data_IF_942127161092
#
_entry.id   IF_942127161092
#
_cell.length_a   1.000
_cell.length_b   1.000
_cell.length_c   1.000
_cell.angle_alpha   90.00
_cell.angle_beta   90.00
_cell.angle_gamma   90.00
#
_symmetry.space_group_name_H-M   'P 1'
#
loop_
_entity.id
_entity.type
_entity.pdbx_description
1 polymer ?
#
# COMPACT_ATOMS: atom_id res chain seq x y z
N UNK A 1 54.90 5.91 39.51
CA UNK A 1 54.03 5.76 41.06
C UNK A 1 53.58 6.70 40.59
N UNK A 2 51.93 6.80 40.40
CA UNK A 2 51.04 7.83 41.14
C UNK A 2 50.45 7.14 43.01
N UNK A 3 50.43 8.22 43.92
CA UNK A 3 50.29 7.86 45.36
C UNK A 3 48.91 7.69 45.93
N UNK A 4 48.05 8.25 45.01
CA UNK A 4 46.83 8.12 45.84
C UNK A 4 46.14 7.98 44.41
N UNK A 5 45.14 6.19 44.54
CA UNK A 5 44.02 6.21 43.83
C UNK A 5 44.00 5.54 42.83
N UNK A 6 43.92 4.00 43.04
CA UNK A 6 43.46 3.23 41.91
C UNK A 6 42.78 3.82 41.04
N UNK A 7 42.10 3.96 40.00
CA UNK A 7 42.11 3.93 39.00
C UNK A 7 40.88 2.24 39.02
N UNK A 8 39.72 2.35 38.98
CA UNK A 8 38.96 1.37 38.46
C UNK A 8 38.35 1.92 37.20
N UNK A 9 38.83 1.62 36.15
CA UNK A 9 38.39 1.99 34.78
C UNK A 9 37.18 0.72 34.76
N UNK A 10 36.28 1.23 33.68
CA UNK A 10 35.48 0.00 33.50
C UNK A 10 35.99 -0.61 32.16
N UNK A 11 36.02 -2.04 32.56
CA UNK A 11 36.54 -3.14 31.36
C UNK A 11 35.55 -2.71 29.96
N UNK A 12 34.66 -2.16 30.09
CA UNK A 12 34.01 -1.40 28.72
C UNK A 12 35.03 -0.64 28.16
N UNK A 13 35.65 0.07 28.59
CA UNK A 13 36.93 1.17 28.37
C UNK A 13 37.77 0.14 27.58
N UNK A 14 37.90 -1.10 27.31
CA UNK A 14 39.33 -2.04 26.79
C UNK A 14 38.08 -1.99 25.31
N UNK A 15 38.76 -1.29 23.92
CA UNK A 15 38.40 -1.46 22.78
C UNK A 15 37.87 -2.75 22.59
N UNK A 16 38.96 -3.95 22.59
CA UNK A 16 38.78 -4.90 22.03
C UNK A 16 37.08 -5.42 22.79
N UNK A 17 37.36 -5.31 23.90
CA UNK A 17 36.02 -5.86 24.62
C UNK A 17 34.60 -5.08 24.14
N UNK A 18 34.53 -3.80 24.18
CA UNK A 18 33.47 -3.16 23.95
C UNK A 18 33.03 -4.07 22.48
N UNK A 19 34.29 -3.68 21.21
CA UNK A 19 33.65 -4.02 20.11
C UNK A 19 33.06 -5.52 20.17
N UNK A 20 33.76 -6.35 21.04
CA UNK A 20 33.47 -7.87 20.99
C UNK A 20 31.61 -7.82 21.84
N UNK A 21 31.19 -6.67 22.94
CA UNK A 21 30.17 -6.96 23.39
C UNK A 21 29.03 -6.26 22.44
N UNK A 22 29.55 -5.27 21.44
CA UNK A 22 28.83 -4.57 20.65
C UNK A 22 28.24 -5.99 19.00
N UNK A 23 29.38 -6.73 18.74
CA UNK A 23 29.09 -7.63 18.21
C UNK A 23 27.80 -8.61 18.58
N UNK A 24 28.40 -9.13 19.73
CA UNK A 24 27.02 -9.84 20.72
C UNK A 24 25.77 -9.73 20.49
N UNK A 25 25.58 -8.26 21.18
CA UNK A 25 24.30 -7.53 21.30
C UNK A 25 23.75 -7.07 19.64
N UNK A 26 24.54 -6.98 18.50
CA UNK A 26 23.98 -6.69 16.72
C UNK A 26 23.36 -8.45 16.60
N UNK A 27 24.21 -9.80 17.31
CA UNK A 27 23.66 -11.00 17.04
C UNK A 27 22.41 -11.37 17.78
N UNK A 28 21.94 -10.75 18.76
CA UNK A 28 20.90 -10.61 19.22
C UNK A 28 19.40 -10.23 18.42
N UNK A 29 19.94 -9.08 17.49
CA UNK A 29 18.57 -8.35 16.85
C UNK A 29 18.10 -7.39 17.96
N UNK A 30 16.91 -7.16 17.18
CA UNK A 30 15.81 -6.19 17.13
C UNK A 30 15.49 -5.77 19.04
N UNK A 31 15.56 -7.06 19.50
CA UNK A 31 15.04 -6.65 20.72
C UNK A 31 16.03 -6.82 22.25
N UNK A 32 17.41 -6.55 21.85
CA UNK A 32 18.11 -6.76 22.90
C UNK A 32 17.75 -6.26 23.93
N UNK A 33 18.20 -6.48 25.30
CA UNK A 33 17.96 -6.02 26.78
C UNK A 33 19.54 -5.74 27.27
N UNK A 34 19.03 -4.93 28.37
CA UNK A 34 20.14 -4.93 29.32
C UNK A 34 20.43 -6.41 30.00
N UNK A 35 20.00 -7.03 30.46
CA UNK A 35 20.30 -8.52 30.79
C UNK A 35 21.01 -9.31 29.75
N UNK A 36 20.75 -9.00 28.70
CA UNK A 36 21.43 -9.94 27.65
C UNK A 36 23.04 -9.75 27.85
N UNK A 37 23.67 -8.52 28.54
CA UNK A 37 24.79 -8.05 28.96
C UNK A 37 25.36 -8.99 30.11
N UNK A 38 24.49 -8.75 31.30
CA UNK A 38 24.70 -9.69 32.25
C UNK A 38 24.42 -11.40 32.18
N UNK A 39 24.02 -11.92 31.32
CA UNK A 39 23.85 -13.57 30.58
C UNK A 39 25.48 -13.37 29.78
N UNK A 40 25.63 -12.67 29.12
CA UNK A 40 26.73 -12.61 28.24
C UNK A 40 27.79 -13.01 28.98
N UNK A 41 28.31 -11.93 30.19
CA UNK A 41 28.94 -12.16 31.18
C UNK A 41 29.23 -13.00 31.85
N UNK A 42 28.04 -13.87 31.98
CA UNK A 42 27.60 -14.98 32.97
C UNK A 42 28.86 -16.09 32.36
N UNK A 43 28.78 -16.16 31.33
CA UNK A 43 29.28 -17.55 30.53
C UNK A 43 30.71 -18.20 31.37
N UNK A 44 31.16 -19.17 31.64
CA UNK A 44 32.05 -19.72 32.21
C UNK A 44 33.55 -19.27 31.28
N UNK A 45 33.29 -18.98 29.82
CA UNK A 45 34.37 -19.26 29.33
C UNK A 45 34.82 -17.55 29.40
N UNK A 46 33.61 -16.25 28.99
CA UNK A 46 34.05 -14.83 29.60
C UNK A 46 34.27 -14.43 30.78
N UNK A 47 33.63 -15.14 31.81
CA UNK A 47 34.73 -14.99 33.02
C UNK A 47 36.03 -15.44 33.17
N UNK A 48 36.39 -16.66 32.91
CA UNK A 48 37.66 -17.04 32.46
C UNK A 48 38.23 -16.20 31.64
N UNK A 49 38.49 -15.59 30.71
CA UNK A 49 38.84 -14.88 29.60
C UNK A 49 39.40 -13.38 30.30
N UNK A 50 38.30 -12.94 31.26
CA UNK A 50 37.90 -11.26 31.56
C UNK A 50 38.26 -11.48 32.66
N UNK A 51 38.95 -12.55 33.53
CA UNK A 51 39.26 -12.68 34.70
C UNK A 51 38.19 -12.23 35.99
N UNK A 52 36.70 -12.59 35.69
CA UNK A 52 35.55 -12.67 36.60
C UNK A 52 35.07 -13.05 37.29
N UNK A 53 35.26 -12.96 38.38
CA UNK A 53 34.24 -13.45 39.82
C UNK A 53 33.15 -13.86 39.89
N UNK A 54 32.67 -12.66 39.06
CA UNK A 54 31.06 -12.51 39.16
C UNK A 54 30.75 -11.66 37.99
N UNK A 55 29.34 -11.53 37.36
CA UNK A 55 28.77 -10.80 36.80
C UNK A 55 28.54 -9.28 37.10
N UNK A 56 28.31 -8.33 36.13
CA UNK A 56 27.72 -7.70 36.78
C UNK A 56 26.10 -6.79 36.74
N UNK A 57 25.88 -5.85 37.65
CA UNK A 57 24.40 -5.72 38.30
C UNK A 57 23.56 -5.25 36.81
N UNK A 58 22.14 -5.70 36.73
CA UNK A 58 21.49 -4.82 35.75
C UNK A 58 21.83 -3.56 35.34
N UNK A 59 21.85 -2.58 36.84
CA UNK A 59 22.01 -1.31 36.42
C UNK A 59 23.56 -0.89 35.74
N UNK A 60 24.60 -1.97 36.30
CA UNK A 60 26.08 -1.39 35.39
C UNK A 60 25.76 -1.63 33.90
N UNK A 61 24.72 -2.34 33.28
CA UNK A 61 24.46 -2.73 31.96
C UNK A 61 23.93 -2.12 30.97
N UNK A 62 23.13 -1.45 32.31
CA UNK A 62 21.78 -0.12 31.41
C UNK A 62 22.89 1.23 31.21
N UNK A 63 24.16 0.90 32.12
CA UNK A 63 24.85 1.97 31.97
C UNK A 63 25.72 2.05 30.32
N UNK A 64 26.39 0.27 30.49
CA UNK A 64 26.84 0.36 29.53
C UNK A 64 26.08 0.15 28.17
N UNK A 65 24.98 0.11 27.84
CA UNK A 65 24.39 0.06 26.83
C UNK A 65 24.44 1.55 26.46
N UNK A 66 24.37 2.98 27.35
CA UNK A 66 24.64 4.37 27.37
C UNK A 66 25.60 4.13 26.47
N UNK A 67 26.89 3.83 26.94
CA UNK A 67 27.72 4.05 26.42
C UNK A 67 28.51 3.82 25.36
N UNK A 68 28.00 2.41 24.85
CA UNK A 68 27.70 1.51 23.43
C UNK A 68 27.31 2.20 22.68
N UNK A 69 26.02 3.17 22.98
CA UNK A 69 25.49 4.18 21.69
C UNK A 69 24.07 3.70 21.66
N UNK A 70 23.34 2.57 22.56
CA UNK A 70 22.40 2.30 23.00
C UNK A 70 21.29 3.09 23.30
N UNK A 71 20.24 3.80 23.39
CA UNK A 71 18.83 4.52 24.15
C UNK A 71 17.78 4.05 23.80
N UNK A 72 17.15 4.07 25.30
CA UNK A 72 16.06 3.41 25.40
C UNK A 72 15.22 4.57 24.50
N UNK A 73 14.31 4.49 23.22
CA UNK A 73 14.11 5.39 22.63
C UNK A 73 12.75 4.49 22.02
N UNK A 74 11.58 5.24 20.99
CA UNK A 74 10.75 4.72 20.59
C UNK A 74 11.89 4.18 19.43
N UNK A 75 11.23 3.26 18.85
CA UNK A 75 12.19 2.71 17.35
C UNK A 75 11.92 3.92 16.21
N UNK A 76 12.90 4.30 15.50
CA UNK A 76 12.47 5.33 14.79
C UNK A 76 11.85 4.99 13.46
N UNK A 77 10.92 5.05 12.77
CA UNK A 77 10.12 4.64 12.08
C UNK A 77 10.71 5.49 10.88
N UNK A 78 11.38 4.51 9.66
CA UNK A 78 11.84 4.87 8.29
C UNK A 78 10.25 5.49 8.09
N UNK A 79 10.37 6.24 6.65
CA UNK A 79 9.42 5.94 5.66
C UNK A 79 9.14 5.05 5.17
N UNK A 80 7.40 5.01 4.80
CA UNK A 80 7.53 3.63 4.09
C UNK A 80 7.43 3.39 2.60
N UNK A 81 8.45 2.41 2.31
CA UNK A 81 8.75 2.57 0.94
C UNK A 81 8.18 1.42 0.27
N UNK A 82 6.94 2.36 -0.91
CA UNK A 82 6.00 1.79 -1.37
C UNK A 82 6.73 0.97 -2.99
N UNK A 83 7.45 0.16 -2.67
CA UNK A 83 7.89 -0.70 -3.75
C UNK A 83 8.06 0.21 -5.33
N UNK A 84 7.62 1.37 -5.24
CA UNK A 84 7.90 2.68 -6.73
C UNK A 84 9.25 2.17 -7.31
N UNK A 85 10.26 1.46 -7.01
CA UNK A 85 11.97 1.40 -7.67
C UNK A 85 11.30 -0.36 -8.03
N UNK A 86 10.41 -0.96 -7.96
CA UNK A 86 10.40 -2.18 -8.67
C UNK A 86 10.43 -1.79 -10.09
N UNK A 87 11.40 -3.11 -10.42
CA UNK A 87 11.43 -2.74 -12.13
C UNK A 87 10.49 -2.43 -12.83
N UNK A 88 9.17 -3.26 -12.65
CA UNK A 88 7.59 -3.25 -12.86
C UNK A 88 7.02 -2.11 -13.13
N UNK A 89 7.32 -1.60 -12.25
CA UNK A 89 7.11 0.15 -11.84
C UNK A 89 7.78 1.03 -12.97
N UNK A 90 8.84 0.80 -12.31
CA UNK A 90 9.66 1.70 -13.17
C UNK A 90 9.81 1.75 -15.15
N UNK A 91 9.67 0.56 -15.23
CA UNK A 91 9.55 0.23 -16.66
C UNK A 91 7.68 0.88 -16.99
N UNK A 92 6.74 0.98 -16.18
CA UNK A 92 5.60 1.14 -16.29
C UNK A 92 5.56 3.00 -16.37
N UNK A 93 6.56 3.67 -15.15
CA UNK A 93 6.85 4.95 -15.56
C UNK A 93 7.48 5.36 -16.15
N UNK A 94 8.32 4.72 -17.19
CA UNK A 94 9.19 5.29 -17.73
C UNK A 94 8.31 5.34 -19.21
N UNK A 95 7.77 3.84 -19.88
CA UNK A 95 7.61 3.25 -20.89
C UNK A 95 6.15 3.90 -20.91
N UNK A 96 5.17 4.27 -19.86
CA UNK A 96 3.56 4.32 -20.40
C UNK A 96 3.21 6.11 -19.84
N UNK A 97 3.44 5.60 -18.52
CA UNK A 97 3.50 7.32 -17.55
C UNK A 97 3.82 8.46 -18.00
N UNK A 98 5.52 8.27 -17.93
CA UNK A 98 6.27 9.79 -18.27
C UNK A 98 5.99 10.02 -19.81
N UNK A 99 5.55 9.42 -21.05
CA UNK A 99 5.39 9.81 -22.28
C UNK A 99 3.87 10.60 -22.18
N UNK A 100 3.23 9.69 -21.62
CA UNK A 100 1.64 10.62 -21.64
C UNK A 100 1.37 11.85 -20.92
N UNK A 101 2.45 11.33 -19.68
CA UNK A 101 2.35 12.45 -19.01
C UNK A 101 3.11 14.09 -19.82
N UNK A 102 4.75 13.72 -20.48
CA UNK A 102 4.38 14.82 -21.29
C UNK A 102 3.82 15.42 -22.58
N UNK A 103 3.38 14.45 -23.01
CA UNK A 103 1.87 14.85 -23.64
C UNK A 103 0.95 15.52 -23.46
N UNK A 104 0.56 15.19 -22.41
CA UNK A 104 -0.26 16.52 -21.63
C UNK A 104 0.49 17.55 -20.57
N UNK A 105 1.55 17.77 -20.74
CA UNK A 105 2.50 19.16 -20.21
C UNK A 105 2.40 20.15 -21.39
N UNK A 106 2.40 19.39 -22.75
CA UNK A 106 2.68 19.78 -23.90
C UNK A 106 1.71 21.03 -24.16
N UNK A 107 0.17 20.73 -23.30
CA UNK A 107 -0.78 21.66 -23.73
C UNK A 107 -1.35 22.19 -22.07
N UNK A 108 -0.53 22.29 -21.33
CA UNK A 108 -1.14 22.92 -19.80
C UNK A 108 -0.11 24.52 -19.76
N UNK A 109 -0.56 25.26 -18.82
CA UNK A 109 0.44 26.20 -18.37
C UNK A 109 1.83 26.11 -17.69
N UNK A 110 2.58 26.79 -18.21
CA UNK A 110 3.84 26.02 -17.38
C UNK A 110 4.28 27.44 -16.80
N UNK A 111 4.45 27.06 -15.50
CA UNK A 111 4.88 28.47 -14.42
C UNK A 111 6.69 27.97 -14.16
N UNK A 112 7.30 29.47 -14.18
CA UNK A 112 8.84 29.49 -13.88
C UNK A 112 8.39 29.11 -12.01
N UNK A 113 9.79 28.85 -11.70
CA UNK A 113 10.09 28.69 -10.11
C UNK A 113 9.63 30.15 -9.29
N UNK A 114 9.29 31.14 -9.98
CA UNK A 114 8.50 32.25 -9.31
C UNK A 114 7.54 32.14 -9.24
N UNK A 115 6.75 31.47 -9.56
CA UNK A 115 5.28 31.38 -9.71
C UNK A 115 4.97 32.23 -10.82
N UNK A 116 5.47 32.64 -11.88
CA UNK A 116 5.02 33.48 -13.08
C UNK A 116 4.79 32.47 -14.07
N UNK A 117 3.36 32.51 -14.79
CA UNK A 117 3.06 31.76 -15.86
C UNK A 117 4.18 31.84 -17.01
N UNK A 118 4.51 31.37 -17.82
CA UNK A 118 5.82 31.34 -18.70
C UNK A 118 5.12 31.97 -19.92
N UNK A 119 5.30 32.87 -20.95
CA UNK A 119 5.02 33.10 -22.07
C UNK A 119 5.08 32.33 -23.37
N UNK A 120 4.37 31.39 -23.30
CA UNK A 120 4.49 29.73 -24.56
C UNK A 120 3.53 30.60 -25.53
N UNK A 121 3.70 30.14 -26.92
CA UNK A 121 2.49 30.29 -27.72
C UNK A 121 1.51 29.48 -26.82
N UNK A 122 0.49 30.08 -27.64
CA UNK A 122 -0.95 29.12 -27.50
C UNK A 122 -0.87 27.53 -27.78
N UNK A 123 -1.19 26.78 -26.90
CA UNK A 123 -2.07 25.41 -28.12
C UNK A 123 -2.73 25.87 -29.46
N UNK A 124 -2.51 25.18 -30.54
CA UNK A 124 -3.20 25.21 -31.21
C UNK A 124 -4.43 24.08 -30.70
N UNK A 125 -4.79 23.78 -29.80
CA UNK A 125 -5.64 22.79 -29.29
C UNK A 125 -6.16 23.31 -27.78
N UNK A 126 -7.46 22.99 -27.19
CA UNK A 126 -7.83 23.41 -25.84
C UNK A 126 -6.78 22.91 -24.55
N UNK A 127 -6.90 23.77 -23.99
CA UNK A 127 -5.63 23.90 -22.95
C UNK A 127 -6.03 22.90 -21.98
N UNK A 128 -4.68 21.84 -21.69
CA UNK A 128 -5.39 21.20 -20.15
C UNK A 128 -4.93 21.39 -19.05
N UNK A 129 -6.04 20.93 -18.31
CA UNK A 129 -6.20 21.53 -16.74
C UNK A 129 -6.20 20.19 -16.03
N UNK A 130 -5.13 19.94 -15.19
CA UNK A 130 -4.58 18.57 -14.65
C UNK A 130 -4.88 18.78 -13.00
N UNK A 131 -5.85 18.41 -12.79
CA UNK A 131 -6.51 18.12 -11.56
C UNK A 131 -6.04 16.83 -10.03
N UNK A 132 -5.11 17.11 -9.29
CA UNK A 132 -4.65 16.01 -8.60
C UNK A 132 -5.53 16.37 -7.57
N UNK A 133 -5.56 14.92 -7.69
CA UNK A 133 -6.85 14.22 -6.09
C UNK A 133 -5.94 13.47 -5.35
N UNK A 134 -6.21 13.95 -3.72
CA UNK A 134 -5.91 12.91 -2.68
C UNK A 134 -6.58 12.96 -1.47
N UNK A 135 -6.64 11.87 -0.64
CA UNK A 135 -7.53 11.97 0.61
C UNK A 135 -6.41 12.22 1.49
N UNK A 136 -6.92 13.46 2.68
CA UNK A 136 -6.47 13.21 4.12
C UNK A 136 -7.29 13.17 5.49
N UNK A 137 -6.58 12.42 5.95
CA UNK A 137 -6.86 11.89 7.56
C UNK A 137 -6.93 12.85 8.40
N UNK A 138 -7.75 13.63 9.27
CA UNK A 138 -6.88 14.32 10.47
C UNK A 138 -7.51 13.72 11.68
N UNK A 139 -7.26 13.74 13.22
CA UNK A 139 -7.84 13.28 14.32
C UNK A 139 -7.93 14.42 15.14
N UNK A 140 -8.47 14.49 15.62
CA UNK A 140 -9.25 15.18 16.82
C UNK A 140 -8.30 15.68 18.11
N UNK A 141 -6.88 14.49 18.38
CA UNK A 141 -6.10 14.53 19.59
C UNK A 141 -4.85 14.25 18.25
N UNK A 142 -4.88 14.92 17.45
CA UNK A 142 -3.67 15.35 16.33
C UNK A 142 -2.68 15.91 17.06
N UNK A 143 -1.26 16.01 17.53
CA UNK A 143 -0.66 16.79 18.69
C UNK A 143 0.70 16.52 18.35
N UNK A 144 1.49 17.90 18.82
CA UNK A 144 2.85 17.37 18.77
C UNK A 144 3.08 16.78 19.79
N UNK A 145 3.51 15.90 19.87
CA UNK A 145 4.15 14.36 20.67
C UNK A 145 5.33 14.23 21.22
N UNK A 146 6.23 15.65 20.39
CA UNK A 146 7.60 15.73 20.76
C UNK A 146 7.69 17.26 21.15
N UNK A 147 7.92 17.68 22.92
CA UNK A 147 8.25 19.29 22.87
C UNK A 147 9.47 18.82 24.01
N UNK A 148 10.42 20.15 24.25
CA UNK A 148 10.86 20.37 25.62
C UNK A 148 10.31 20.38 26.69
N UNK A 149 10.42 19.81 27.51
CA UNK A 149 9.34 19.63 28.96
C UNK A 149 10.97 19.39 29.94
N UNK A 150 9.99 20.90 30.40
CA UNK A 150 10.75 21.11 31.89
C UNK A 150 10.87 19.98 32.95
N UNK A 151 12.02 19.88 33.87
CA UNK A 151 12.25 19.11 34.88
C UNK A 151 10.71 18.91 35.79
N UNK A 152 10.70 20.05 36.10
CA UNK A 152 9.78 19.73 37.15
C UNK A 152 8.43 19.41 36.58
N UNK A 153 8.23 19.46 35.32
CA UNK A 153 6.56 19.50 34.88
C UNK A 153 6.10 17.92 35.22
N UNK A 154 4.99 17.80 35.55
CA UNK A 154 4.66 16.59 36.08
C UNK A 154 3.52 16.18 34.86
N UNK A 155 3.33 14.67 34.32
CA UNK A 155 2.62 14.23 33.45
C UNK A 155 1.33 14.33 33.53
N UNK A 156 0.68 14.76 32.86
CA UNK A 156 -0.79 15.51 32.36
C UNK A 156 -1.61 14.18 31.68
N UNK A 157 -2.97 13.86 32.44
CA UNK A 157 -3.92 12.93 31.87
C UNK A 157 -3.91 13.31 30.76
N UNK A 158 -3.88 12.51 29.49
CA UNK A 158 -4.55 12.53 27.89
C UNK A 158 -6.03 11.95 27.43
N UNK A 159 -6.39 11.91 26.57
CA UNK A 159 -7.66 11.46 26.19
C UNK A 159 -6.85 10.29 25.64
N UNK A 160 -7.16 9.02 25.28
CA UNK A 160 -7.07 7.73 25.19
C UNK A 160 -7.12 7.80 23.35
N UNK A 161 -6.22 7.55 22.81
CA UNK A 161 -6.12 7.81 20.96
C UNK A 161 -6.47 9.12 20.79
N UNK A 162 -6.32 8.97 19.09
CA UNK A 162 -6.26 9.99 18.22
C UNK A 162 -7.78 10.79 18.57
N UNK A 163 -8.58 10.15 18.87
CA UNK A 163 -9.90 10.62 18.88
C UNK A 163 -11.06 10.52 17.60
N UNK A 164 -11.89 11.51 17.29
CA UNK A 164 -12.70 11.42 16.01
C UNK A 164 -11.76 11.55 14.62
N UNK A 165 -12.07 11.39 13.47
CA UNK A 165 -11.33 11.75 12.79
C UNK A 165 -12.40 12.71 11.51
N UNK A 166 -11.86 13.36 10.83
CA UNK A 166 -12.30 13.76 9.47
C UNK A 166 -11.43 13.57 8.56
N UNK A 167 -11.83 12.93 7.31
CA UNK A 167 -11.57 12.76 5.96
C UNK A 167 -11.68 13.86 5.16
N UNK A 168 -10.69 14.71 4.52
CA UNK A 168 -10.88 15.42 3.75
C UNK A 168 -10.71 15.09 1.74
N UNK A 169 -11.04 14.83 1.30
CA UNK A 169 -10.96 14.58 -0.17
C UNK A 169 -11.36 15.88 -1.21
N UNK A 170 -10.47 16.07 -1.89
CA UNK A 170 -10.57 17.11 -2.78
C UNK A 170 -9.53 16.92 -4.23
N UNK A 171 -9.72 17.87 -5.02
CA UNK A 171 -8.87 17.78 -6.13
C UNK A 171 -8.29 19.65 -6.30
N UNK A 172 -7.11 19.42 -6.75
CA UNK A 172 -6.12 20.83 -6.89
C UNK A 172 -4.97 21.21 -8.04
N UNK A 173 -5.33 21.96 -9.11
CA UNK A 173 -5.05 22.73 -10.05
C UNK A 173 -4.15 23.94 -9.88
N UNK A 174 -3.18 23.69 -10.43
CA UNK A 174 -2.16 25.13 -10.36
C UNK A 174 -2.79 26.22 -10.81
N UNK A 175 -3.61 26.23 -12.08
CA UNK A 175 -4.18 27.16 -12.56
C UNK A 175 -5.68 27.61 -11.80
N UNK A 176 -6.20 26.99 -10.69
CA UNK A 176 -7.61 27.33 -10.14
C UNK A 176 -6.89 27.22 -8.87
N UNK A 177 -6.20 26.43 -8.28
CA UNK A 177 -6.31 26.33 -6.85
C UNK A 177 -7.17 24.84 -6.90
N UNK A 178 -7.96 25.01 -5.42
CA UNK A 178 -8.88 23.93 -5.29
C UNK A 178 -10.21 24.31 -6.37
N UNK A 179 -10.59 23.20 -6.72
CA UNK A 179 -12.01 22.82 -7.57
C UNK A 179 -13.05 23.24 -7.42
N UNK A 180 -13.37 24.69 -7.52
CA UNK A 180 -14.50 25.33 -7.04
C UNK A 180 -15.21 25.88 -8.48
N UNK A 181 -17.00 26.24 -8.18
CA UNK A 181 -17.14 27.17 -9.50
C UNK A 181 -16.68 28.40 -9.18
N UNK A 182 -16.63 29.61 -10.18
CA UNK A 182 -16.04 30.55 -10.00
C UNK A 182 -16.98 31.58 -8.96
N UNK A 183 -17.88 31.13 -8.66
CA UNK A 183 -18.58 32.19 -7.50
C UNK A 183 -18.37 31.39 -6.16
N UNK A 184 -17.97 30.40 -6.04
CA UNK A 184 -17.12 29.43 -4.51
C UNK A 184 -18.81 28.75 -4.16
N UNK A 185 -19.71 28.58 -4.70
CA UNK A 185 -20.80 27.68 -4.40
C UNK A 185 -21.07 26.59 -4.44
N UNK A 186 -20.58 25.83 -5.56
CA UNK A 186 -20.14 24.60 -5.82
C UNK A 186 -18.60 24.01 -5.69
N UNK A 187 -18.44 22.65 -5.00
CA UNK A 187 -17.52 22.26 -4.43
C UNK A 187 -16.89 21.12 -4.92
N UNK A 188 -15.98 20.60 -5.00
CA UNK A 188 -15.63 19.12 -5.37
C UNK A 188 -15.34 18.36 -4.07
N UNK A 189 -14.94 18.97 -2.80
CA UNK A 189 -14.02 18.79 -1.96
C UNK A 189 -15.45 18.07 -1.04
N UNK A 190 -15.21 16.57 -0.28
CA UNK A 190 -15.74 15.84 0.50
C UNK A 190 -14.99 16.18 2.08
N UNK A 191 -15.80 15.95 2.75
CA UNK A 191 -15.85 15.96 4.16
C UNK A 191 -16.09 14.71 4.93
N UNK A 192 -15.77 13.63 5.44
CA UNK A 192 -16.17 12.47 6.01
C UNK A 192 -15.96 12.26 7.07
N UNK A 193 -16.91 11.67 7.94
CA UNK A 193 -16.50 11.27 9.83
C UNK A 193 -16.59 10.40 9.53
N UNK A 194 -15.05 9.42 9.30
CA UNK A 194 -14.98 8.21 9.65
C UNK A 194 -15.03 7.57 10.66
N UNK A 195 -15.85 6.10 10.66
CA UNK A 195 -15.80 5.42 11.62
C UNK A 195 -17.04 4.90 11.98
N UNK A 196 -17.25 3.19 12.59
CA UNK A 196 -18.39 2.62 12.33
C UNK A 196 -19.98 3.06 13.12
N UNK A 197 -19.62 4.23 14.10
CA UNK A 197 -20.59 4.93 14.71
C UNK A 197 -20.59 6.44 14.23
N UNK A 198 -20.17 6.44 12.84
CA UNK A 198 -20.48 7.72 11.78
C UNK A 198 -20.71 7.52 10.79
N UNK A 199 -19.95 7.57 9.89
CA UNK A 199 -20.66 7.78 8.23
C UNK A 199 -19.90 6.43 7.86
N UNK A 200 -19.43 5.45 8.53
CA UNK A 200 -18.50 4.40 8.33
C UNK A 200 -17.25 4.32 7.44
N UNK A 201 -17.02 4.11 6.33
CA UNK A 201 -15.82 4.28 5.64
C UNK A 201 -15.79 4.48 4.17
N UNK A 202 -14.67 5.52 4.07
CA UNK A 202 -14.45 5.98 2.94
C UNK A 202 -14.60 4.70 1.10
N UNK A 203 -15.90 4.35 0.78
CA UNK A 203 -15.86 3.71 -0.61
C UNK A 203 -15.62 4.15 -1.78
N UNK A 204 -15.08 2.70 -2.86
CA UNK A 204 -14.89 3.16 -3.78
C UNK A 204 -16.41 4.34 -4.44
N UNK A 205 -17.57 3.67 -4.06
CA UNK A 205 -18.61 4.55 -4.99
C UNK A 205 -18.94 5.98 -3.77
N UNK A 206 -17.79 6.31 -3.04
CA UNK A 206 -17.71 7.91 -2.94
C UNK A 206 -16.75 8.87 -3.63
N UNK A 207 -15.84 8.12 -4.00
CA UNK A 207 -14.97 8.54 -5.13
C UNK A 207 -15.71 8.32 -6.49
N UNK A 208 -16.68 7.46 -6.84
CA UNK A 208 -17.39 7.74 -7.93
C UNK A 208 -18.08 9.07 -8.22
N UNK A 209 -18.38 8.84 -6.94
CA UNK A 209 -19.63 10.28 -6.31
C UNK A 209 -18.78 11.73 -6.80
N UNK A 210 -17.64 12.02 -6.21
CA UNK A 210 -16.77 12.88 -5.96
C UNK A 210 -16.82 13.30 -7.27
N UNK A 211 -16.00 12.31 -7.85
CA UNK A 211 -15.45 12.61 -9.45
C UNK A 211 -16.78 12.85 -10.61
N UNK A 212 -17.99 11.59 -10.41
CA UNK A 212 -19.17 12.72 -11.01
C UNK A 212 -19.10 14.52 -10.47
N UNK A 213 -19.60 14.50 -9.46
CA UNK A 213 -19.73 16.17 -9.17
C UNK A 213 -18.45 17.04 -9.53
N UNK A 214 -17.40 16.02 -9.11
CA UNK A 214 -15.86 17.32 -10.27
C UNK A 214 -16.28 17.48 -11.81
N UNK A 215 -16.76 16.23 -12.17
CA UNK A 215 -17.51 16.33 -13.71
C UNK A 215 -18.45 17.52 -14.50
N UNK A 216 -19.43 17.55 -13.77
CA UNK A 216 -20.49 18.32 -13.48
C UNK A 216 -20.39 19.73 -12.73
N UNK A 217 -19.27 20.23 -12.38
CA UNK A 217 -18.52 21.60 -12.31
C UNK A 217 -17.70 21.62 -13.19
N UNK A 218 -16.97 20.98 -14.09
CA UNK A 218 -16.09 21.36 -15.03
C UNK A 218 -16.88 21.45 -16.30
N UNK A 219 -17.65 20.40 -16.17
CA UNK A 219 -18.19 20.38 -17.47
C UNK A 219 -19.46 22.17 -17.54
N UNK A 220 -19.54 22.54 -16.49
CA UNK A 220 -20.70 23.64 -16.39
C UNK A 220 -19.90 24.98 -16.46
N UNK A 221 -18.49 25.28 -15.76
CA UNK A 221 -17.67 26.19 -15.69
C UNK A 221 -16.65 26.68 -16.61
N UNK A 222 -16.01 25.49 -16.99
CA UNK A 222 -14.66 25.74 -17.92
C UNK A 222 -15.36 24.57 -18.90
N UNK A 223 -16.04 24.71 -19.51
CA UNK A 223 -16.45 23.93 -21.19
C UNK A 223 -15.62 24.09 -22.24
N UNK A 224 -14.61 25.14 -22.15
CA UNK A 224 -13.50 24.88 -23.34
C UNK A 224 -12.20 24.60 -22.77
N UNK A 225 -11.83 23.62 -21.94
CA UNK A 225 -10.89 22.87 -21.55
C UNK A 225 -10.88 21.52 -21.31
N UNK A 226 -9.71 21.14 -21.57
CA UNK A 226 -9.61 19.46 -21.28
C UNK A 226 -9.21 19.46 -19.89
N UNK A 227 -9.81 18.62 -19.52
CA UNK A 227 -9.75 18.21 -17.81
C UNK A 227 -9.11 16.93 -17.75
N UNK A 228 -8.14 16.36 -17.07
CA UNK A 228 -7.71 14.90 -16.33
C UNK A 228 -7.95 15.23 -14.97
N UNK A 229 -8.06 14.32 -14.37
CA UNK A 229 -8.00 13.95 -12.96
C UNK A 229 -7.57 12.84 -12.71
N UNK A 230 -6.03 12.93 -12.06
CA UNK A 230 -5.07 12.16 -11.48
C UNK A 230 -5.28 11.42 -9.74
N UNK A 231 -5.50 10.52 -10.08
CA UNK A 231 -5.16 10.04 -8.74
C UNK A 231 -4.06 9.25 -8.68
N UNK A 232 -4.29 8.24 -6.97
CA UNK A 232 -3.15 7.17 -6.78
C UNK A 232 -3.84 5.77 -6.84
N UNK A 233 -2.88 4.86 -6.64
CA UNK A 233 -3.15 3.47 -6.97
C UNK A 233 -4.04 2.94 -5.70
N UNK A 234 -4.41 3.61 -5.12
CA UNK A 234 -5.09 2.91 -3.97
C UNK A 234 -6.11 2.14 -4.43
N UNK A 235 -6.46 1.06 -3.75
CA UNK A 235 -7.52 0.07 -3.95
C UNK A 235 -8.57 -0.06 -3.85
N UNK A 236 -8.98 1.16 -3.18
CA UNK A 236 -10.57 1.70 -3.47
C UNK A 236 -10.51 2.50 -4.64
N UNK A 237 -9.82 2.99 -5.55
CA UNK A 237 -9.48 3.53 -7.31
C UNK A 237 -9.19 2.81 -8.16
N UNK A 238 -8.88 1.44 -7.88
CA UNK A 238 -8.66 0.64 -8.73
C UNK A 238 -10.07 -0.23 -8.75
N UNK A 239 -11.04 -0.26 -7.86
CA UNK A 239 -12.25 -0.80 -8.24
C UNK A 239 -12.75 -1.03 -9.57
N UNK A 240 -12.98 -2.59 -9.96
CA UNK A 240 -13.62 -2.91 -11.03
C UNK A 240 -15.15 -3.11 -10.87
N UNK A 241 -15.58 -3.22 -11.69
CA UNK A 241 -17.38 -3.31 -11.99
C UNK A 241 -17.42 -4.88 -10.89
N UNK A 242 -18.60 -4.69 -10.28
CA UNK A 242 -18.57 -6.02 -9.80
C UNK A 242 -18.32 -7.54 -10.43
N UNK A 243 -18.99 -7.48 -11.71
CA UNK A 243 -19.15 -8.87 -11.94
C UNK A 243 -17.78 -8.52 -13.39
N UNK A 244 -16.72 -7.91 -12.80
CA UNK A 244 -15.44 -7.95 -13.82
C UNK A 244 -14.80 -9.21 -13.75
N UNK A 245 -13.54 -9.42 -14.97
CA UNK A 245 -13.03 -10.30 -14.95
C UNK A 245 -11.87 -10.22 -14.01
N UNK A 246 -11.64 -11.43 -13.67
CA UNK A 246 -10.51 -11.58 -12.66
C UNK A 246 -9.80 -12.99 -12.30
N UNK A 247 -8.56 -13.23 -12.74
CA UNK A 247 -8.00 -14.40 -12.65
C UNK A 247 -7.35 -14.83 -11.56
N UNK A 248 -7.15 -13.43 -10.38
CA UNK A 248 -6.43 -13.51 -9.23
C UNK A 248 -7.17 -14.69 -7.83
N UNK A 249 -8.18 -14.61 -7.99
CA UNK A 249 -8.99 -15.69 -7.16
C UNK A 249 -10.23 -16.67 -7.79
N UNK A 250 -9.99 -16.84 -9.24
CA UNK A 250 -10.47 -17.60 -10.28
C UNK A 250 -9.66 -19.55 -9.47
N UNK A 251 -11.41 -20.42 -9.43
CA UNK A 251 -10.40 -21.85 -9.04
C UNK A 251 -9.77 -22.65 -10.18
N UNK A 252 -8.79 -23.34 -10.36
CA UNK A 252 -8.24 -24.63 -11.21
C UNK A 252 -9.52 -25.32 -11.61
N UNK A 253 -9.88 -25.71 -11.13
CA UNK A 253 -11.19 -26.84 -11.15
C UNK A 253 -12.63 -26.31 -10.51
N UNK A 254 -13.87 -27.29 -11.52
CA UNK A 254 -14.70 -26.38 -11.43
C UNK A 254 -15.05 -26.98 -9.63
N UNK A 255 -15.45 -26.11 -8.57
CA UNK A 255 -16.16 -26.34 -7.48
C UNK A 255 -16.87 -27.75 -7.46
N UNK A 256 -16.61 -28.34 -6.53
CA UNK A 256 -17.54 -29.81 -6.42
C UNK A 256 -19.27 -29.46 -6.71
N UNK A 257 -20.08 -30.35 -6.50
CA UNK A 257 -21.22 -30.12 -6.79
C UNK A 257 -21.96 -30.02 -5.64
N UNK A 258 -22.63 -28.86 -5.50
CA UNK A 258 -23.28 -28.27 -3.69
C UNK A 258 -21.93 -27.30 -2.82
N UNK A 259 -21.07 -27.35 -3.12
CA UNK A 259 -20.35 -25.81 -2.61
C UNK A 259 -20.22 -24.70 -3.93
N UNK A 260 -21.12 -24.21 -3.52
CA UNK A 260 -21.00 -22.56 -4.17
C UNK A 260 -19.71 -22.23 -4.04
N UNK A 261 -18.69 -22.16 -5.34
CA UNK A 261 -17.62 -20.80 -5.21
C UNK A 261 -18.00 -19.40 -4.68
N UNK A 262 -17.64 -19.26 -3.52
CA UNK A 262 -17.87 -17.72 -2.92
C UNK A 262 -17.02 -16.42 -3.17
N UNK A 263 -15.76 -16.49 -4.43
CA UNK A 263 -15.14 -15.97 -4.93
C UNK A 263 -13.91 -15.64 -3.82
N UNK A 264 -13.59 -16.66 -2.92
CA UNK A 264 -12.72 -16.70 -1.90
C UNK A 264 -11.94 -18.11 -1.95
N UNK A 265 -10.73 -18.49 -2.32
CA UNK A 265 -9.93 -19.20 -1.92
C UNK A 265 -9.42 -19.42 -0.17
N UNK A 266 -10.24 -18.69 0.54
CA UNK A 266 -10.23 -18.07 1.61
C UNK A 266 -10.08 -20.03 2.42
N UNK A 267 -8.70 -20.88 2.37
CA UNK A 267 -8.86 -21.95 3.30
C UNK A 267 -9.61 -22.12 4.61
N UNK A 268 -10.21 -23.00 4.97
CA UNK A 268 -11.09 -22.58 5.78
C UNK A 268 -13.09 -21.63 5.95
N UNK A 269 -13.76 -22.10 6.37
CA UNK A 269 -15.10 -21.78 6.10
C UNK A 269 -15.60 -20.86 6.95
N UNK A 270 -15.09 -19.70 6.89
CA UNK A 270 -15.39 -18.22 7.41
C UNK A 270 -16.16 -17.47 6.42
N UNK A 271 -16.80 -17.20 6.04
CA UNK A 271 -17.48 -16.16 5.31
C UNK A 271 -17.52 -15.23 6.56
N UNK A 272 -16.80 -13.89 6.34
CA UNK A 272 -17.08 -12.90 6.90
C UNK A 272 -18.09 -12.24 7.58
N UNK A 273 -18.49 -11.98 8.19
CA UNK A 273 -19.87 -11.53 8.74
C UNK A 273 -20.75 -10.14 7.92
N UNK A 274 -19.94 -9.52 7.16
CA UNK A 274 -20.10 -8.90 6.48
C UNK A 274 -20.00 -8.70 4.74
N UNK A 275 -20.52 -9.61 3.89
CA UNK A 275 -20.36 -9.63 2.43
C UNK A 275 -21.46 -9.32 2.49
N UNK A 276 -21.46 -8.37 0.97
CA UNK A 276 -22.35 -8.40 0.37
C UNK A 276 -23.03 -9.24 -0.43
N UNK A 277 -24.11 -8.90 -1.65
CA UNK A 277 -24.39 -9.52 -2.66
C UNK A 277 -23.46 -10.17 -3.49
N UNK A 278 -22.95 -11.67 -3.57
CA UNK A 278 -22.11 -12.56 -4.67
C UNK A 278 -23.33 -12.34 -6.28
N UNK A 279 -21.81 -11.32 -6.89
CA UNK A 279 -22.23 -11.05 -8.39
C UNK A 279 -21.49 -12.10 -8.88
N UNK A 280 -22.01 -12.82 -9.82
CA UNK A 280 -20.80 -13.68 -10.76
C UNK A 280 -20.00 -12.84 -11.83
N UNK A 281 -19.12 -13.13 -12.48
CA UNK A 281 -18.16 -12.80 -13.21
C UNK A 281 -19.13 -12.86 -14.80
N UNK A 282 -18.86 -11.53 -15.57
CA UNK A 282 -19.51 -11.58 -16.92
C UNK A 282 -18.72 -12.50 -17.73
N UNK A 283 -19.45 -12.75 -18.93
CA UNK A 283 -18.70 -13.42 -19.95
C UNK A 283 -17.57 -13.34 -20.07
N UNK A 284 -16.01 -13.76 -20.34
CA UNK A 284 -15.39 -13.74 -21.52
C UNK A 284 -15.57 -13.63 -22.44
N UNK A 285 -13.91 -13.47 -23.67
CA UNK A 285 -14.38 -13.30 -24.94
C UNK A 285 -13.44 -13.85 -25.67
N UNK A 286 -13.89 -14.59 -26.51
CA UNK A 286 -12.78 -15.95 -27.28
C UNK A 286 -12.03 -15.19 -28.20
N UNK A 287 -11.25 -15.57 -28.88
CA UNK A 287 -10.20 -14.47 -29.85
C UNK A 287 -10.93 -14.07 -31.07
N UNK A 288 -12.30 -14.46 -31.22
CA UNK A 288 -13.19 -14.23 -32.20
C UNK A 288 -14.06 -13.38 -32.23
N UNK A 289 -13.83 -12.66 -30.92
CA UNK A 289 -14.73 -12.34 -30.58
C UNK A 289 -15.85 -12.29 -29.63
N UNK A 290 -15.82 -13.61 -29.95
CA UNK A 290 -17.51 -14.14 -29.26
C UNK A 290 -17.56 -14.55 -28.32
N UNK A 291 -18.83 -14.31 -27.28
CA UNK A 291 -18.20 -14.33 -25.45
C UNK A 291 -18.08 -15.65 -25.16
N UNK A 292 -17.33 -15.93 -24.26
CA UNK A 292 -16.95 -17.25 -23.69
C UNK A 292 -17.28 -17.28 -21.74
N UNK A 293 -18.94 -18.04 -21.79
CA UNK A 293 -19.34 -18.36 -20.43
C UNK A 293 -18.18 -19.25 -19.81
N UNK A 294 -18.09 -18.42 -18.32
CA UNK A 294 -17.40 -18.62 -17.18
C UNK A 294 -17.74 -19.57 -16.50
N UNK A 295 -19.29 -19.66 -16.60
CA UNK A 295 -19.98 -20.62 -15.80
C UNK A 295 -20.47 -21.59 -16.26
N UNK A 296 -21.33 -22.62 -16.02
CA UNK A 296 -21.84 -23.71 -17.04
C UNK A 296 -23.59 -23.82 -17.27
N UNK A 297 -24.32 -23.39 -18.31
CA UNK A 297 -25.28 -23.15 -19.22
C UNK A 297 -26.09 -23.48 -18.35
N UNK A 298 -27.21 -22.74 -18.58
CA UNK A 298 -29.04 -23.12 -17.55
C UNK A 298 -29.02 -24.16 -18.79
N UNK A 299 -29.68 -25.93 -17.93
CA UNK A 299 -29.82 -26.89 -18.50
C UNK A 299 -28.42 -28.23 -18.59
N UNK A 300 -27.36 -27.28 -17.88
CA UNK A 300 -26.49 -28.58 -17.55
C UNK A 300 -26.55 -28.69 -16.26
N UNK A 301 -26.19 -30.19 -15.60
CA UNK A 301 -26.07 -30.60 -14.66
C UNK A 301 -25.17 -29.87 -13.52
N UNK A 302 -24.46 -28.54 -13.62
CA UNK A 302 -23.94 -28.15 -13.30
C UNK A 302 -24.12 -26.85 -13.47
N UNK A 303 -25.14 -26.33 -13.75
CA UNK A 303 -25.64 -24.85 -14.26
C UNK A 303 -25.49 -23.37 -13.28
N UNK A 304 -24.87 -22.52 -13.48
CA UNK A 304 -24.31 -21.92 -12.92
C UNK A 304 -23.28 -21.93 -11.58
N UNK A 305 -22.41 -23.07 -12.00
CA UNK A 305 -20.79 -23.03 -11.44
C UNK A 305 -20.03 -22.56 -12.39
N UNK A 306 -18.85 -22.35 -11.72
CA UNK A 306 -17.71 -22.19 -12.77
C UNK A 306 -16.78 -23.16 -12.97
N UNK A 307 -16.95 -23.04 -14.33
CA UNK A 307 -15.77 -23.64 -15.04
C UNK A 307 -14.40 -24.24 -14.44
N UNK A 308 -13.83 -22.93 -13.83
CA UNK A 308 -12.43 -22.82 -13.61
C UNK A 308 -11.51 -22.79 -14.78
N UNK A 309 -10.27 -22.20 -14.36
CA UNK A 309 -9.40 -21.93 -15.01
C UNK A 309 -8.78 -23.04 -16.08
N UNK A 310 -8.96 -23.72 -15.63
CA UNK A 310 -8.65 -25.13 -16.65
C UNK A 310 -9.33 -25.64 -17.43
N UNK A 311 -10.38 -25.48 -17.72
CA UNK A 311 -11.39 -25.51 -18.31
C UNK A 311 -11.55 -24.43 -19.44
N UNK A 312 -11.41 -23.47 -18.65
CA UNK A 312 -11.66 -21.97 -19.60
C UNK A 312 -10.72 -22.16 -20.52
N UNK A 313 -9.60 -22.47 -19.90
CA UNK A 313 -8.30 -22.66 -20.93
C UNK A 313 -8.32 -23.20 -21.98
N UNK A 314 -8.72 -24.61 -21.57
CA UNK A 314 -9.03 -25.40 -22.67
C UNK A 314 -9.88 -25.08 -23.77
N UNK A 315 -11.04 -24.79 -23.54
CA UNK A 315 -12.05 -24.03 -24.53
C UNK A 315 -11.72 -22.71 -25.28
N UNK A 316 -10.12 -22.05 -24.39
CA UNK A 316 -9.78 -21.44 -25.67
C UNK A 316 -8.37 -21.90 -26.43
N UNK A 317 -8.70 -23.12 -26.35
CA UNK A 317 -7.58 -23.61 -26.87
C UNK A 317 -6.03 -23.88 -26.80
N UNK A 318 -5.86 -24.11 -25.12
CA UNK A 318 -4.79 -24.22 -24.40
C UNK A 318 -4.65 -25.75 -23.99
N UNK A 319 -4.67 -26.47 -25.17
CA UNK A 319 -4.30 -28.18 -24.78
C UNK A 319 -3.25 -28.59 -23.44
N UNK A 320 -4.48 -29.15 -22.41
CA UNK A 320 -4.04 -29.71 -21.08
C UNK A 320 -3.72 -28.62 -20.62
N UNK A 321 -4.29 -27.52 -20.48
CA UNK A 321 -4.47 -26.70 -19.37
C UNK A 321 -5.24 -27.57 -17.87
N UNK A 322 -5.41 -28.43 -17.91
CA UNK A 322 -5.82 -28.76 -16.62
C UNK A 322 -4.79 -29.47 -15.95
N UNK A 323 -3.52 -30.17 -16.57
CA UNK A 323 -1.93 -30.24 -16.18
C UNK A 323 -1.71 -29.63 -15.72
N UNK A 324 -1.57 -27.92 -15.77
CA UNK A 324 -0.83 -26.94 -15.95
C UNK A 324 -1.22 -26.80 -14.06
N UNK A 325 -0.35 -26.07 -13.56
CA UNK A 325 -0.59 -25.44 -12.16
C UNK A 325 -1.63 -24.70 -12.28
N UNK A 326 -2.05 -24.24 -10.85
CA UNK A 326 -3.41 -23.28 -10.53
C UNK A 326 -2.33 -21.93 -10.58
N UNK A 327 -1.58 -22.52 -9.78
CA UNK A 327 -0.88 -20.76 -9.37
C UNK A 327 0.51 -21.37 -9.16
N UNK A 328 1.69 -20.35 -9.89
CA UNK A 328 3.28 -20.75 -8.95
C UNK A 328 3.11 -20.64 -7.47
N UNK A 329 3.83 -20.94 -6.95
CA UNK A 329 4.79 -20.85 -5.24
C UNK A 329 4.41 -19.37 -5.06
N UNK A 330 4.36 -18.91 -3.80
CA UNK A 330 4.03 -17.50 -3.31
C UNK A 330 4.20 -16.31 -4.12
N UNK A 331 2.81 -17.00 -5.16
CA UNK A 331 2.71 -15.99 -6.40
C UNK A 331 3.99 -15.06 -7.32
N UNK A 332 5.07 -16.32 -7.26
CA UNK A 332 6.24 -15.69 -7.74
C UNK A 332 6.61 -16.04 -9.20
N UNK A 333 5.90 -15.87 -10.09
CA UNK A 333 6.00 -16.79 -11.77
C UNK A 333 7.53 -15.74 -11.79
N UNK A 334 8.26 -16.79 -13.04
CA UNK A 334 9.82 -15.98 -13.38
C UNK A 334 9.56 -14.99 -14.21
N UNK A 335 10.28 -14.37 -14.38
CA UNK A 335 9.96 -13.04 -15.03
C UNK A 335 9.74 -13.37 -16.96
N UNK A 336 9.29 -12.84 -17.19
CA UNK A 336 8.63 -13.12 -18.88
C UNK A 336 7.95 -14.26 -18.73
N UNK A 337 7.80 -15.08 -18.13
CA UNK A 337 7.08 -16.10 -18.16
C UNK A 337 5.67 -15.90 -18.11
N UNK A 338 4.99 -16.38 -19.11
CA UNK A 338 3.17 -16.02 -19.84
C UNK A 338 2.69 -17.27 -19.19
N UNK A 339 3.32 -18.53 -19.67
CA UNK A 339 2.27 -19.69 -19.41
C UNK A 339 2.81 -20.62 -18.23
N UNK A 340 3.47 -19.72 -16.98
CA UNK A 340 3.93 -21.32 -15.90
C UNK A 340 2.89 -21.18 -15.26
N UNK A 341 1.92 -21.52 -15.04
CA UNK A 341 0.97 -21.47 -14.25
C UNK A 341 -1.23 -21.09 -14.97
N UNK A 342 -1.47 -21.55 -14.48
CA UNK A 342 -3.38 -21.14 -15.21
C UNK A 342 -3.14 -19.89 -14.81
N UNK A 343 -3.17 -19.64 -13.79
CA UNK A 343 -3.22 -18.11 -13.27
C UNK A 343 -2.90 -17.06 -13.85
N UNK A 344 -1.83 -17.16 -14.62
CA UNK A 344 -0.73 -16.56 -15.16
C UNK A 344 -1.32 -16.30 -16.84
N UNK A 345 -1.58 -17.67 -17.08
CA UNK A 345 -2.05 -17.88 -18.82
C UNK A 345 -3.69 -17.04 -18.67
N UNK A 346 -4.08 -16.93 -17.75
CA UNK A 346 -5.55 -16.42 -18.13
C UNK A 346 -5.55 -14.74 -17.84
N UNK A 347 -4.77 -14.51 -16.67
CA UNK A 347 -4.30 -13.31 -16.21
C UNK A 347 -3.63 -12.36 -17.48
N UNK A 348 -3.16 -12.91 -18.44
CA UNK A 348 -2.25 -12.29 -19.49
C UNK A 348 -3.11 -12.29 -20.70
N UNK A 349 -4.56 -13.10 -20.67
CA UNK A 349 -5.29 -12.44 -21.76
C UNK A 349 -5.92 -11.30 -21.91
N UNK A 350 -6.11 -11.34 -23.52
CA UNK A 350 -6.88 -9.60 -23.16
C UNK A 350 -8.00 -9.04 -22.70
N UNK A 351 -8.83 -9.78 -22.69
CA UNK A 351 -10.69 -9.46 -21.90
C UNK A 351 -9.93 -9.71 -20.11
N UNK A 352 -9.03 -10.03 -19.99
CA UNK A 352 -8.66 -10.09 -18.18
C UNK A 352 -7.74 -8.62 -17.80
N UNK A 353 -6.52 -8.67 -18.85
CA UNK A 353 -6.00 -7.32 -18.39
C UNK A 353 -6.78 -6.39 -19.06
N UNK A 354 -7.38 -6.11 -19.96
CA UNK A 354 -7.89 -4.75 -20.19
C UNK A 354 -8.81 -4.14 -19.30
N UNK A 355 -9.26 -5.05 -18.39
CA UNK A 355 -10.32 -4.65 -17.51
C UNK A 355 -9.87 -3.44 -16.68
N UNK A 356 -10.90 -2.30 -17.35
CA UNK A 356 -10.55 -0.99 -16.32
C UNK A 356 -11.36 -0.92 -14.93
N UNK A 357 -11.20 -0.22 -14.06
CA UNK A 357 -11.47 0.23 -12.81
C UNK A 357 -13.02 1.08 -13.46
N UNK A 358 -13.73 1.45 -12.21
CA UNK A 358 -15.30 2.19 -12.43
C UNK A 358 -14.64 3.43 -13.15
N UNK A 359 -13.58 4.07 -12.33
CA UNK A 359 -13.10 5.62 -12.12
C UNK A 359 -12.47 5.85 -13.96
N UNK A 360 -11.85 4.89 -14.04
CA UNK A 360 -11.69 5.15 -15.85
C UNK A 360 -12.26 4.77 -17.54
#
# INVERSE_FOLDING_TARGET
MNIYGTWNSSILEEEDFAQELLLHLQGIGKYVRAMDIVEYLDREEVKSRLKLTKTISLATAQRWMKNIGYRWSKTPTGQFVDGHERADVVEYRQVVFLPIWAELLSRTRIYAASGNECVVQPPSTRRVIIWNHDESTYYANDRRKIRWVHKSETAVPYAKGEGASLMVADMVSPDYGWLRSPDGTETARVLFKAGKAREGYFMSEDILKQASNAMDILEKHYPDEDHVMVFDNATTHLKRADGALSARHMPKFSPKHGDKWDGTDWGERRQPKNWGVEVPMGDGTFADGSPQSLYYPEGHERAGVCKGMGVILEERGYEGALKIRAECPKFQCEKGATRCCCRRMLYNEPDFVGVKSLLE
#
